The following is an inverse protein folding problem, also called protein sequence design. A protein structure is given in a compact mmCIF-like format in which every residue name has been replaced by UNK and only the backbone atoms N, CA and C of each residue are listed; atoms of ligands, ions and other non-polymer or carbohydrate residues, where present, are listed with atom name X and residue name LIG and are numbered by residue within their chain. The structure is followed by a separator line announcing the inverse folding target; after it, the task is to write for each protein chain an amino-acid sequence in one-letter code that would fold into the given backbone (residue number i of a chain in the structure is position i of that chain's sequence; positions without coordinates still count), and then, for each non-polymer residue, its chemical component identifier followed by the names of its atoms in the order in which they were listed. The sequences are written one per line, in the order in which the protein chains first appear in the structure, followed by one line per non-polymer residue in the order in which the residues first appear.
data_IF_566617012164
#
_entry.id   IF_566617012164
#
_cell.length_a   1.000
_cell.length_b   1.000
_cell.length_c   1.000
_cell.angle_alpha   90.00
_cell.angle_beta   90.00
_cell.angle_gamma   90.00
#
_symmetry.space_group_name_H-M   'P 1'
#
loop_
_entity.id
_entity.type
_entity.pdbx_description
1 polymer ?
#
# COMPACT_ATOMS: atom_id res chain seq x y z
N UNK A 1 16.90 -5.66 9.37
CA UNK A 1 16.77 -6.94 10.53
C UNK A 1 15.93 -6.40 11.79
N UNK A 2 16.26 -5.04 12.36
CA UNK A 2 15.30 -4.87 13.53
C UNK A 2 13.87 -4.49 13.53
N UNK A 3 13.40 -4.45 12.53
CA UNK A 3 11.90 -4.11 11.97
C UNK A 3 11.17 -5.50 12.33
N UNK A 4 11.48 -6.59 11.74
CA UNK A 4 10.94 -8.29 11.59
C UNK A 4 11.13 -8.78 13.72
N UNK A 5 12.08 -8.14 14.28
CA UNK A 5 12.05 -8.37 15.60
C UNK A 5 10.81 -7.77 16.09
N UNK A 6 10.60 -6.75 16.27
CA UNK A 6 9.68 -5.80 16.75
C UNK A 6 7.86 -6.31 16.73
N UNK A 7 7.88 -7.00 15.21
CA UNK A 7 6.69 -7.69 14.60
C UNK A 7 6.67 -8.92 15.40
N UNK A 8 7.27 -9.58 15.30
CA UNK A 8 7.45 -10.97 15.81
C UNK A 8 7.51 -11.09 17.38
N UNK A 9 7.85 -10.00 17.96
CA UNK A 9 7.99 -9.79 19.54
C UNK A 9 6.35 -8.91 19.98
N UNK A 10 5.87 -8.62 18.58
CA UNK A 10 4.22 -8.25 19.52
C UNK A 10 3.40 -9.27 18.91
N UNK A 11 3.59 -10.26 18.18
CA UNK A 11 2.94 -10.80 17.53
C UNK A 11 2.75 -12.06 18.74
N UNK A 12 4.33 -12.56 19.43
CA UNK A 12 4.53 -13.82 20.33
C UNK A 12 3.54 -12.85 21.82
N UNK A 13 3.45 -11.54 21.59
CA UNK A 13 3.07 -10.77 23.40
C UNK A 13 1.57 -10.89 23.47
N UNK A 14 1.18 -10.70 21.86
CA UNK A 14 -0.15 -11.15 21.76
C UNK A 14 -0.79 -12.27 21.85
N UNK A 15 -0.39 -13.52 21.41
CA UNK A 15 -0.89 -14.83 21.87
C UNK A 15 -0.43 -15.44 23.15
N UNK A 16 0.32 -14.28 23.48
CA UNK A 16 0.59 -14.81 25.33
C UNK A 16 -0.97 -14.15 26.09
N UNK A 17 -0.79 -12.87 25.31
CA UNK A 17 -2.08 -12.19 26.27
C UNK A 17 -3.32 -12.94 25.81
N UNK A 18 -3.85 -13.36 24.50
CA UNK A 18 -5.04 -14.04 24.17
C UNK A 18 -5.07 -15.22 25.03
N UNK A 19 -4.10 -16.03 25.58
CA UNK A 19 -3.76 -17.67 26.12
C UNK A 19 -4.43 -17.33 27.32
N UNK A 20 -3.09 -16.02 27.66
CA UNK A 20 -3.50 -15.98 29.41
C UNK A 20 -5.06 -15.05 29.52
N UNK A 21 -6.00 -14.18 28.92
CA UNK A 21 -7.24 -14.02 28.52
C UNK A 21 -7.87 -15.20 28.88
N UNK A 22 -8.10 -16.43 28.26
CA UNK A 22 -8.91 -17.38 28.11
C UNK A 22 -8.69 -18.43 29.46
N UNK A 23 -6.82 -18.20 29.85
CA UNK A 23 -6.90 -19.19 30.93
C UNK A 23 -7.23 -18.99 32.50
N UNK A 24 -7.23 -17.25 32.17
CA UNK A 24 -8.10 -16.38 33.31
C UNK A 24 -9.28 -16.37 33.55
N UNK A 25 -10.04 -16.20 32.17
CA UNK A 25 -11.67 -16.68 31.67
C UNK A 25 -12.28 -18.20 32.64
N UNK A 26 -11.22 -19.02 32.14
CA UNK A 26 -11.48 -20.33 33.09
C UNK A 26 -11.40 -20.42 34.52
N UNK A 27 -10.44 -19.38 34.52
CA UNK A 27 -10.66 -19.49 36.42
C UNK A 27 -11.61 -18.59 36.66
N UNK A 28 -12.25 -17.41 36.33
CA UNK A 28 -13.04 -16.41 36.64
C UNK A 28 -12.98 -15.73 37.34
N UNK A 29 -11.05 -15.74 36.88
CA UNK A 29 -10.67 -13.99 37.57
C UNK A 29 -11.18 -13.09 37.05
N UNK A 30 -11.81 -12.37 37.46
CA UNK A 30 -12.65 -10.98 36.67
C UNK A 30 -11.46 -9.74 37.15
N UNK A 31 -10.77 -9.86 38.20
CA UNK A 31 -9.46 -8.38 38.10
C UNK A 31 -8.24 -8.85 36.98
N UNK A 32 -7.98 -10.09 36.76
CA UNK A 32 -7.30 -10.20 35.90
C UNK A 32 -7.75 -10.64 34.10
N UNK A 33 -8.44 -10.83 33.89
CA UNK A 33 -9.16 -10.33 33.01
C UNK A 33 -9.61 -8.75 32.61
N UNK A 34 -10.02 -8.30 33.24
CA UNK A 34 -10.39 -7.11 33.12
C UNK A 34 -8.52 -5.91 32.98
N UNK A 35 -7.70 -6.33 33.50
CA UNK A 35 -6.21 -5.85 33.46
C UNK A 35 -5.60 -6.24 31.72
N UNK A 36 -6.11 -7.54 31.32
CA UNK A 36 -5.48 -8.21 29.76
C UNK A 36 -6.62 -7.30 28.84
N UNK A 37 -7.42 -6.74 29.12
CA UNK A 37 -8.53 -6.36 28.61
C UNK A 37 -7.80 -4.97 28.27
N UNK A 38 -7.45 -4.02 29.31
CA UNK A 38 -7.54 -2.88 29.48
C UNK A 38 -5.71 -2.97 28.45
N UNK A 39 -4.92 -3.80 28.89
CA UNK A 39 -3.83 -3.81 27.90
C UNK A 39 -3.88 -3.94 26.54
N UNK A 40 -5.02 -4.88 26.09
CA UNK A 40 -5.25 -4.80 24.94
C UNK A 40 -6.22 -3.79 24.71
N UNK A 41 -6.45 -2.76 25.12
CA UNK A 41 -7.00 -1.83 24.55
C UNK A 41 -6.45 -0.39 24.61
N UNK A 42 -5.18 -0.84 25.02
CA UNK A 42 -4.21 0.25 25.12
C UNK A 42 -3.07 0.28 23.69
N UNK A 43 -2.69 -1.19 23.89
CA UNK A 43 -2.02 -1.70 22.54
C UNK A 43 -2.60 -1.29 21.50
N UNK A 44 -4.06 -1.21 21.10
CA UNK A 44 -4.41 -0.60 20.10
C UNK A 44 -4.70 1.23 20.21
N UNK A 45 -4.82 1.51 21.43
CA UNK A 45 -5.36 2.78 21.29
C UNK A 45 -3.66 3.70 20.36
N UNK A 46 -2.60 2.91 21.18
CA UNK A 46 -1.06 2.75 20.78
C UNK A 46 -0.32 2.21 19.01
N UNK A 47 -1.80 2.04 18.83
CA UNK A 47 -1.47 1.64 17.48
C UNK A 47 -0.57 0.20 17.16
N UNK A 48 -0.69 -0.14 17.75
CA UNK A 48 0.11 -1.93 17.99
C UNK A 48 -0.59 -3.11 17.52
N UNK A 49 -2.19 -2.94 17.30
CA UNK A 49 -2.57 -3.83 16.53
C UNK A 49 -3.79 -3.09 15.91
N UNK A 50 -4.92 -3.48 14.64
CA UNK A 50 -5.64 -2.40 14.01
C UNK A 50 -7.24 -2.95 14.73
N UNK A 51 -8.28 -2.23 14.22
CA UNK A 51 -9.59 -1.88 14.55
C UNK A 51 -10.29 -3.93 14.38
N UNK A 52 -9.53 -4.51 13.20
CA UNK A 52 -10.00 -5.93 12.64
C UNK A 52 -9.84 -6.76 14.04
N UNK A 53 -8.63 -6.77 15.00
CA UNK A 53 -8.21 -7.61 16.09
C UNK A 53 -9.49 -7.09 17.22
N UNK A 54 -9.84 -5.91 17.60
CA UNK A 54 -10.64 -5.80 18.28
C UNK A 54 -11.81 -6.03 18.50
N UNK A 55 -12.27 -5.52 16.75
CA UNK A 55 -13.80 -6.61 15.99
C UNK A 55 -13.93 -7.78 16.71
N UNK A 56 -13.05 -8.62 16.37
CA UNK A 56 -13.34 -9.81 16.61
C UNK A 56 -13.21 -10.52 17.68
N UNK A 57 -12.54 -9.51 18.39
CA UNK A 57 -12.91 -10.39 20.24
C UNK A 57 -13.80 -9.86 20.56
N UNK A 58 -14.67 -8.79 20.40
CA UNK A 58 -15.79 -8.32 20.88
C UNK A 58 -17.02 -9.02 19.82
N UNK A 59 -16.32 -9.45 18.51
CA UNK A 59 -17.59 -10.21 18.13
C UNK A 59 -17.47 -11.45 18.87
N UNK A 60 -16.46 -12.60 19.33
CA UNK A 60 -16.20 -13.34 19.94
C UNK A 60 -17.19 -13.50 21.49
N UNK A 61 -16.85 -12.30 21.99
CA UNK A 61 -17.59 -12.07 23.23
C UNK A 61 -18.94 -12.20 22.95
N UNK A 62 -19.76 -11.50 21.92
CA UNK A 62 -21.00 -10.79 21.48
C UNK A 62 -21.55 -11.80 21.64
N UNK A 63 -20.91 -13.59 21.27
CA UNK A 63 -21.51 -15.07 21.09
C UNK A 63 -22.31 -15.27 22.31
N UNK A 64 -21.10 -15.64 23.41
CA UNK A 64 -21.40 -16.25 24.29
C UNK A 64 -22.14 -15.36 24.96
N UNK A 65 -21.92 -14.13 25.36
CA UNK A 65 -22.95 -13.13 26.07
C UNK A 65 -23.20 -13.44 27.61
N UNK A 66 -22.09 -14.28 27.95
CA UNK A 66 -22.27 -14.62 29.72
C UNK A 66 -21.90 -13.24 30.42
N UNK A 67 -22.19 -13.33 31.79
CA UNK A 67 -21.48 -11.77 32.67
C UNK A 67 -20.57 -11.59 33.23
N UNK A 68 -19.25 -12.13 32.55
CA UNK A 68 -17.78 -11.83 32.12
C UNK A 68 -17.79 -10.98 30.96
N UNK A 69 -18.11 -11.72 30.10
CA UNK A 69 -18.42 -11.42 28.61
C UNK A 69 -19.04 -9.73 28.79
N UNK A 70 -20.23 -9.62 28.75
CA UNK A 70 -20.51 -8.13 29.37
C UNK A 70 -19.70 -7.14 29.96
N UNK A 71 -19.20 -7.38 31.18
CA UNK A 71 -18.07 -6.39 31.65
C UNK A 71 -17.17 -6.35 30.63
N UNK A 72 -16.22 -7.49 30.00
CA UNK A 72 -15.01 -7.15 29.17
C UNK A 72 -15.50 -6.24 28.09
N UNK A 73 -16.33 -6.64 27.56
CA UNK A 73 -16.89 -5.69 26.03
C UNK A 73 -17.40 -4.23 27.08
N UNK A 74 -18.09 -4.05 27.97
CA UNK A 74 -18.21 -2.48 28.33
C UNK A 74 -16.46 -1.93 28.50
N UNK A 75 -16.09 -2.66 29.34
CA UNK A 75 -14.99 -2.45 29.19
C UNK A 75 -13.60 -1.64 28.30
N UNK A 76 -13.77 -2.86 26.75
CA UNK A 76 -13.00 -2.17 26.28
C UNK A 76 -14.34 -0.81 25.22
N UNK A 77 -15.12 -0.62 25.49
CA UNK A 77 -15.84 0.07 25.08
C UNK A 77 -15.93 1.46 25.42
N UNK A 78 -15.56 1.86 26.93
CA UNK A 78 -15.32 2.54 27.97
C UNK A 78 -13.75 3.16 27.49
N UNK A 79 -12.73 2.12 27.26
CA UNK A 79 -11.37 2.75 26.83
C UNK A 79 -11.22 2.96 25.57
N UNK A 80 -11.47 2.33 24.81
CA UNK A 80 -11.50 2.88 23.24
C UNK A 80 -12.58 2.60 22.28
N UNK A 81 -13.89 2.48 22.56
CA UNK A 81 -14.67 2.32 22.37
C UNK A 81 -15.02 3.46 20.89
N UNK A 82 -15.15 5.18 21.04
CA UNK A 82 -14.86 6.50 20.04
C UNK A 82 -13.83 6.17 18.70
N UNK A 83 -12.74 5.05 19.49
CA UNK A 83 -11.60 5.28 18.57
C UNK A 83 -11.90 3.73 16.99
N UNK A 84 -12.44 2.72 18.09
CA UNK A 84 -12.92 1.76 17.47
C UNK A 84 -14.11 2.02 15.81
N UNK A 85 -15.05 3.49 16.40
CA UNK A 85 -16.05 3.86 15.67
C UNK A 85 -15.29 4.28 14.59
N UNK A 86 -14.57 5.57 15.06
CA UNK A 86 -13.83 6.26 13.58
C UNK A 86 -12.49 5.46 13.40
N UNK A 87 -12.52 4.84 13.41
CA UNK A 87 -11.22 3.77 12.62
C UNK A 87 -12.41 3.10 11.24
N UNK A 88 -13.19 2.31 12.19
CA UNK A 88 -14.35 1.74 11.42
C UNK A 88 -15.84 1.56 11.57
N UNK A 89 -16.77 2.89 10.58
CA UNK A 89 -17.80 2.84 11.33
C UNK A 89 -19.32 2.15 10.93
N UNK A 90 -18.78 0.92 10.00
CA UNK A 90 -19.36 0.15 9.38
C UNK A 90 -19.39 -1.38 10.19
N UNK A 91 -17.92 -1.82 10.54
CA UNK A 91 -17.87 -2.61 11.38
C UNK A 91 -18.59 -2.42 13.05
N UNK A 92 -18.62 -1.18 13.35
CA UNK A 92 -19.43 -1.18 14.42
C UNK A 92 -20.77 -1.35 14.38
N UNK A 93 -21.14 -0.96 12.86
CA UNK A 93 -22.76 -1.07 13.33
C UNK A 93 -22.91 -2.56 13.10
N UNK A 94 -22.72 -3.21 12.54
CA UNK A 94 -22.64 -4.64 12.52
C UNK A 94 -22.17 -5.42 13.83
N UNK A 95 -21.79 -5.19 14.44
CA UNK A 95 -21.20 -5.04 15.67
C UNK A 95 -22.30 -4.95 17.01
N UNK A 96 -22.58 -3.86 16.58
CA UNK A 96 -24.10 -3.56 17.47
C UNK A 96 -25.57 -4.21 17.30
N UNK A 97 -25.50 -4.46 16.07
CA UNK A 97 -26.51 -5.49 15.07
C UNK A 97 -26.56 -6.88 15.99
N UNK A 98 -25.07 -7.65 15.68
CA UNK A 98 -25.28 -8.91 16.27
C UNK A 98 -25.31 -9.02 17.76
N UNK A 99 -24.63 -7.89 18.36
CA UNK A 99 -25.51 -7.53 20.05
C UNK A 99 -26.76 -7.71 20.33
N UNK A 100 -27.00 -6.89 19.94
CA UNK A 100 -28.71 -6.83 19.65
C UNK A 100 -29.47 -7.71 19.38
N UNK A 101 -28.91 -8.55 18.24
CA UNK A 101 -29.96 -9.98 17.84
C UNK A 101 -29.88 -10.85 18.91
N UNK A 102 -28.55 -10.84 19.54
CA UNK A 102 -27.83 -12.22 20.34
C UNK A 102 -28.93 -11.53 22.19
N UNK A 103 -28.88 -10.44 22.37
CA UNK A 103 -29.82 -9.70 23.19
C UNK A 103 -31.13 -10.46 23.57
N UNK A 104 -31.40 -9.93 21.86
CA UNK A 104 -33.29 -10.48 21.81
C UNK A 104 -33.41 -12.03 21.76
N UNK A 105 -32.92 -12.68 21.17
CA UNK A 105 -32.71 -14.30 21.38
C UNK A 105 -32.29 -15.00 22.88
N UNK A 106 -31.78 -13.94 23.70
CA UNK A 106 -31.57 -14.75 24.66
C UNK A 106 -32.85 -14.49 25.59
N UNK A 107 -33.44 -13.03 25.42
CA UNK A 107 -34.74 -12.46 26.12
C UNK A 107 -35.96 -13.69 25.92
N UNK A 108 -36.05 -14.09 24.31
CA UNK A 108 -37.16 -15.07 24.15
C UNK A 108 -36.73 -16.38 24.73
N UNK A 109 -35.87 -16.86 25.29
CA UNK A 109 -34.74 -17.97 25.73
C UNK A 109 -35.22 -18.26 27.11
N UNK A 110 -35.17 -16.92 28.11
CA UNK A 110 -35.13 -17.03 29.49
C UNK A 110 -36.39 -16.99 30.37
N UNK A 111 -35.68 -17.71 31.18
CA UNK A 111 -37.13 -18.01 32.48
C UNK A 111 -36.78 -16.50 33.36
N UNK A 112 -38.12 -16.37 33.81
CA UNK A 112 -38.05 -14.88 34.97
C UNK A 112 -36.70 -14.39 36.18
N UNK A 113 -36.07 -15.69 36.73
CA UNK A 113 -34.86 -15.56 37.75
C UNK A 113 -34.08 -15.25 36.95
N UNK A 114 -33.58 -15.41 35.89
CA UNK A 114 -32.36 -15.28 35.45
C UNK A 114 -32.18 -13.88 34.19
N UNK A 115 -33.25 -13.06 34.43
CA UNK A 115 -33.61 -11.55 33.86
C UNK A 115 -32.89 -10.44 34.83
N UNK A 116 -33.23 -10.81 36.21
CA UNK A 116 -33.03 -9.64 36.91
C UNK A 116 -31.37 -9.49 37.43
N UNK A 117 -30.44 -10.53 37.17
CA UNK A 117 -28.46 -9.90 37.14
C UNK A 117 -28.12 -9.31 35.91
N UNK A 118 -28.59 -10.15 34.61
CA UNK A 118 -28.14 -10.16 33.70
C UNK A 118 -28.56 -8.58 33.10
N UNK A 119 -29.68 -8.13 33.52
CA UNK A 119 -30.27 -6.43 33.12
C UNK A 119 -29.69 -5.89 33.14
N UNK A 120 -28.90 -5.09 33.94
CA UNK A 120 -28.35 -3.88 34.50
C UNK A 120 -27.41 -3.47 34.01
N UNK A 121 -26.52 -4.46 34.02
CA UNK A 121 -25.01 -4.20 33.20
C UNK A 121 -25.33 -4.63 31.62
N UNK A 122 -26.32 -5.51 31.42
CA UNK A 122 -26.37 -5.49 29.86
C UNK A 122 -26.63 -4.03 29.41
N UNK A 123 -28.07 -3.28 30.27
CA UNK A 123 -28.79 -2.42 30.05
C UNK A 123 -27.28 -1.17 29.85
N UNK A 124 -26.93 -1.06 30.48
CA UNK A 124 -25.50 0.28 30.72
C UNK A 124 -24.73 -0.55 29.40
N UNK A 125 -24.11 -1.82 29.23
CA UNK A 125 -23.61 -2.18 27.87
C UNK A 125 -24.29 -1.48 26.75
N UNK A 126 -25.65 -1.65 26.70
CA UNK A 126 -25.92 -1.47 25.66
C UNK A 126 -26.49 -0.26 25.15
N UNK A 127 -26.51 1.34 26.36
CA UNK A 127 -26.89 2.43 26.40
C UNK A 127 -25.42 2.93 26.36
N UNK A 128 -24.23 2.48 26.38
CA UNK A 128 -22.67 3.14 26.31
C UNK A 128 -22.45 2.51 24.39
N UNK A 129 -23.38 1.28 24.02
CA UNK A 129 -23.00 1.10 22.63
C UNK A 129 -23.66 2.44 22.28
N UNK A 130 -24.92 3.07 22.36
CA UNK A 130 -25.92 3.74 22.46
C UNK A 130 -25.45 5.29 22.08
N UNK A 131 -24.64 5.35 23.21
CA UNK A 131 -23.78 6.64 23.11
C UNK A 131 -22.73 6.54 22.27
N UNK A 132 -21.78 5.41 21.89
CA UNK A 132 -21.29 5.64 21.13
C UNK A 132 -21.29 5.49 19.65
N UNK A 133 -22.47 5.28 19.39
CA UNK A 133 -23.11 5.32 18.17
C UNK A 133 -23.82 6.84 17.68
N UNK A 134 -24.12 7.72 18.61
CA UNK A 134 -24.73 8.74 18.69
C UNK A 134 -23.48 10.01 18.89
N UNK A 135 -22.26 9.70 18.95
CA UNK A 135 -21.12 10.75 19.33
C UNK A 135 -21.43 11.23 20.72
N UNK A 136 -21.89 10.65 22.01
CA UNK A 136 -22.20 11.63 23.14
C UNK A 136 -21.05 11.48 24.09
N UNK A 137 -20.00 10.69 24.09
CA UNK A 137 -19.13 10.77 24.38
C UNK A 137 -17.82 11.25 24.30
N UNK A 138 -17.64 12.61 23.91
CA UNK A 138 -16.20 13.69 23.98
C UNK A 138 -16.09 13.21 25.39
N UNK A 139 -14.94 12.19 26.00
CA UNK A 139 -13.83 12.14 26.67
C UNK A 139 -13.04 13.05 26.28
N UNK A 140 -13.08 14.70 27.28
CA UNK A 140 -11.79 15.84 26.64
C UNK A 140 -10.78 15.15 27.53
N UNK A 141 -10.69 14.35 28.67
CA UNK A 141 -9.64 14.34 29.78
C UNK A 141 -8.67 13.14 29.24
N UNK A 142 -9.08 12.04 28.96
CA UNK A 142 -7.92 10.84 28.87
C UNK A 142 -7.72 11.16 27.09
N UNK A 143 -7.95 10.85 26.33
CA UNK A 143 -7.51 11.45 24.54
C UNK A 143 -6.27 12.44 24.84
N UNK A 144 -6.21 13.59 25.68
CA UNK A 144 -5.37 14.26 25.81
C UNK A 144 -3.77 13.37 26.40
N UNK A 145 -3.78 12.70 27.33
CA UNK A 145 -2.76 11.69 27.16
C UNK A 145 -1.91 10.81 26.97
N UNK A 146 -3.04 10.14 26.28
CA UNK A 146 -2.91 8.91 25.29
C UNK A 146 -2.42 10.14 23.94
N UNK A 147 -2.54 11.16 23.66
CA UNK A 147 -2.12 12.15 22.71
C UNK A 147 -0.60 12.04 23.06
N UNK A 148 -0.31 12.93 24.23
CA UNK A 148 0.81 13.17 24.65
C UNK A 148 2.24 11.79 24.92
N UNK A 149 1.69 10.85 24.97
CA UNK A 149 2.39 9.35 24.97
C UNK A 149 2.61 8.82 23.75
N UNK A 150 1.29 9.17 22.41
CA UNK A 150 1.71 8.14 21.33
C UNK A 150 3.05 9.62 20.74
N UNK A 151 2.46 11.23 20.88
CA UNK A 151 3.76 12.05 20.03
C UNK A 151 4.85 11.79 20.82
N UNK A 152 5.12 11.49 22.22
CA UNK A 152 6.25 11.14 22.41
C UNK A 152 6.94 9.49 22.13
N UNK A 153 5.93 8.53 21.60
CA UNK A 153 6.66 7.39 20.60
C UNK A 153 7.14 7.81 19.55
N UNK A 154 6.10 8.59 18.66
CA UNK A 154 6.59 8.82 17.22
C UNK A 154 7.82 9.79 17.12
N UNK A 155 8.54 10.81 18.07
CA UNK A 155 9.42 10.93 18.48
C UNK A 155 10.64 9.74 18.36
N UNK A 156 10.45 8.60 19.22
CA UNK A 156 11.39 7.96 19.07
C UNK A 156 11.41 6.47 18.09
N UNK A 157 10.37 7.21 17.03
CA UNK A 157 10.71 6.51 15.52
C UNK A 157 9.87 4.99 15.91
N UNK A 158 8.88 4.53 16.43
CA UNK A 158 8.19 3.75 17.43
C UNK A 158 7.04 3.53 16.10
N UNK A 159 6.91 4.23 15.21
CA UNK A 159 5.20 3.92 13.97
C UNK A 159 5.22 2.70 13.49
N UNK A 160 6.13 1.77 13.45
CA UNK A 160 6.66 1.15 12.44
C UNK A 160 5.57 -0.62 13.20
N UNK A 161 5.07 -0.62 13.79
CA UNK A 161 5.10 -2.02 14.80
C UNK A 161 3.25 -1.96 14.54
N UNK A 162 2.59 -2.32 13.38
CA UNK A 162 1.09 -2.57 13.62
C UNK A 162 1.00 -3.68 12.98
N UNK A 163 0.21 -4.60 13.57
CA UNK A 163 -0.33 -5.94 13.38
C UNK A 163 -1.57 -5.82 12.77
N UNK A 164 -1.89 -6.06 11.40
CA UNK A 164 -3.15 -5.96 10.29
C UNK A 164 -3.70 -7.38 10.13
N UNK A 165 -4.87 -7.30 10.00
CA UNK A 165 -5.78 -8.79 9.51
C UNK A 165 -5.60 -9.88 10.46
N UNK A 166 -5.57 -9.82 11.61
CA UNK A 166 -4.41 -10.40 12.62
C UNK A 166 -6.42 -10.96 13.46
N UNK A 167 -6.78 -12.44 13.28
CA UNK A 167 -7.99 -12.99 13.98
C UNK A 167 -7.88 -13.11 15.35
N UNK A 168 -8.91 -13.19 16.62
CA UNK A 168 -8.73 -14.00 17.77
C UNK A 168 -8.28 -15.49 18.15
N UNK A 169 -8.83 -15.58 16.99
CA UNK A 169 -9.02 -17.25 16.99
C UNK A 169 -7.65 -17.53 16.61
N UNK A 170 -6.53 -16.99 15.51
CA UNK A 170 -5.62 -17.05 14.96
C UNK A 170 -4.38 -17.01 16.32
N UNK A 171 -5.15 -16.03 17.26
CA UNK A 171 -4.01 -15.09 18.39
C UNK A 171 -3.69 -16.97 19.37
N UNK A 172 -4.76 -17.74 19.36
CA UNK A 172 -5.10 -18.82 20.12
C UNK A 172 -4.85 -20.41 19.35
N UNK A 173 -4.29 -20.14 18.07
CA UNK A 173 -3.99 -21.71 17.37
C UNK A 173 -2.85 -22.32 18.18
N UNK A 174 -2.69 -23.18 18.38
CA UNK A 174 -1.94 -24.05 19.27
C UNK A 174 -0.75 -24.62 18.38
N UNK A 175 -1.02 -24.51 16.88
CA UNK A 175 0.05 -24.76 15.86
C UNK A 175 0.82 -23.59 15.04
N UNK A 176 0.77 -22.56 15.59
CA UNK A 176 1.48 -21.39 15.18
C UNK A 176 3.37 -22.19 14.69
N UNK A 177 3.29 -21.77 13.24
CA UNK A 177 4.48 -21.79 12.48
C UNK A 177 4.68 -20.79 11.77
N UNK A 178 6.50 -20.12 11.73
CA UNK A 178 6.61 -19.28 11.04
C UNK A 178 5.74 -18.06 11.36
N UNK A 179 5.79 -17.50 10.41
CA UNK A 179 5.28 -15.59 10.76
C UNK A 179 4.16 -15.68 10.78
N UNK A 180 3.53 -16.36 11.22
CA UNK A 180 1.72 -16.58 11.51
C UNK A 180 0.77 -15.28 11.24
N UNK A 181 1.64 -14.25 11.70
CA UNK A 181 0.68 -13.12 12.01
C UNK A 181 0.77 -12.39 10.60
N UNK A 182 1.17 -13.09 9.41
CA UNK A 182 1.20 -12.20 8.28
C UNK A 182 -0.02 -12.47 7.42
N UNK A 183 -1.06 -11.62 7.63
CA UNK A 183 -2.02 -11.58 6.91
C UNK A 183 -2.22 -12.42 5.27
N UNK A 184 -2.20 -13.35 5.21
CA UNK A 184 -1.81 -14.56 4.42
C UNK A 184 -2.78 -15.80 3.99
N UNK A 185 -3.45 -15.91 4.79
CA UNK A 185 -4.10 -17.56 4.53
C UNK A 185 -4.97 -17.73 3.69
N UNK A 186 -4.39 -18.36 2.86
CA UNK A 186 -4.59 -19.69 1.74
C UNK A 186 -4.95 -21.06 2.74
N UNK A 187 -6.12 -20.78 3.73
CA UNK A 187 -6.16 -21.97 4.25
C UNK A 187 -7.65 -22.01 4.55
N UNK A 188 -8.64 -22.78 4.46
CA UNK A 188 -9.25 -23.68 5.52
C UNK A 188 -10.51 -23.02 5.60
N UNK A 189 -11.87 -22.93 4.77
CA UNK A 189 -13.23 -23.23 4.90
C UNK A 189 -13.98 -24.24 3.84
N UNK A 190 -14.20 -25.19 4.32
CA UNK A 190 -15.15 -26.25 4.21
C UNK A 190 -15.79 -26.67 5.40
N UNK A 191 -17.12 -25.63 4.16
CA UNK A 191 -18.67 -26.37 4.40
C UNK A 191 -19.47 -24.71 4.41
N UNK A 192 -20.33 -24.65 3.28
CA UNK A 192 -21.42 -23.97 2.44
C UNK A 192 -21.23 -24.11 0.98
N UNK A 193 -21.23 -25.49 0.70
CA UNK A 193 -20.78 -25.24 -0.73
C UNK A 193 -21.57 -25.32 -2.18
N UNK A 194 -22.77 -24.92 -1.32
CA UNK A 194 -24.03 -24.88 -2.88
C UNK A 194 -24.88 -22.89 -3.12
N UNK A 195 -23.77 -22.21 -2.31
CA UNK A 195 -24.45 -21.00 -2.56
C UNK A 195 -23.41 -19.81 -3.04
N UNK A 196 -22.13 -20.26 -2.57
CA UNK A 196 -21.21 -19.93 -2.87
C UNK A 196 -19.95 -19.76 -4.44
N UNK A 197 -20.62 -20.94 -4.72
CA UNK A 197 -19.77 -22.00 -6.14
C UNK A 197 -20.39 -20.79 -7.30
N UNK A 198 -21.38 -20.85 -7.40
CA UNK A 198 -21.57 -19.35 -8.74
C UNK A 198 -20.62 -17.97 -8.48
N UNK A 199 -20.39 -18.01 -7.14
CA UNK A 199 -19.54 -15.96 -7.57
C UNK A 199 -18.36 -16.56 -7.46
N UNK A 200 -17.71 -17.83 -6.59
CA UNK A 200 -16.29 -18.18 -6.49
C UNK A 200 -15.47 -18.33 -8.21
N UNK A 201 -16.71 -18.86 -8.71
CA UNK A 201 -16.06 -19.60 -10.28
C UNK A 201 -15.62 -18.36 -11.13
N UNK A 202 -16.18 -17.35 -11.10
CA UNK A 202 -15.57 -15.89 -11.44
C UNK A 202 -14.29 -15.11 -11.27
N UNK A 203 -13.93 -15.45 -9.51
CA UNK A 203 -13.19 -14.70 -9.32
C UNK A 203 -11.81 -15.56 -9.33
N UNK A 204 -11.86 -16.74 -9.53
CA UNK A 204 -11.26 -17.83 -9.16
C UNK A 204 -10.86 -17.97 -10.72
N UNK A 205 -11.42 -17.75 -12.00
CA UNK A 205 -10.95 -18.08 -13.39
C UNK A 205 -10.01 -16.56 -13.43
N UNK A 206 -10.58 -15.26 -12.76
CA UNK A 206 -9.84 -14.15 -12.76
C UNK A 206 -8.65 -14.15 -12.06
N UNK A 207 -8.58 -14.71 -11.21
CA UNK A 207 -7.26 -15.02 -10.75
C UNK A 207 -6.13 -15.98 -11.06
N UNK A 208 -6.74 -17.05 -11.43
CA UNK A 208 -5.81 -17.81 -12.31
C UNK A 208 -5.43 -17.40 -13.78
N UNK A 209 -6.54 -16.54 -14.29
CA UNK A 209 -5.62 -15.99 -15.63
C UNK A 209 -4.89 -14.86 -15.33
N UNK A 210 -5.20 -13.87 -14.21
CA UNK A 210 -3.77 -13.05 -13.36
C UNK A 210 -2.97 -13.86 -13.71
N UNK A 211 -2.20 -14.81 -12.66
CA UNK A 211 -1.14 -15.66 -12.68
C UNK A 211 -1.10 -16.71 -13.75
N UNK A 212 -1.30 -16.99 -14.75
CA UNK A 212 -1.49 -17.39 -16.13
C UNK A 212 -0.45 -16.31 -16.92
N UNK A 213 -0.92 -15.16 -16.54
CA UNK A 213 -0.81 -13.58 -17.42
C UNK A 213 1.17 -13.13 -17.05
N UNK A 214 0.90 -13.32 -15.57
CA UNK A 214 2.21 -12.66 -14.48
C UNK A 214 3.33 -14.06 -15.04
N UNK A 215 2.87 -15.09 -15.29
CA UNK A 215 3.70 -16.50 -16.13
C UNK A 215 4.20 -15.96 -17.01
N UNK A 216 3.64 -15.60 -18.07
CA UNK A 216 3.73 -14.96 -19.21
C UNK A 216 4.62 -13.84 -19.61
N UNK A 217 4.49 -12.67 -18.64
CA UNK A 217 5.13 -11.60 -18.16
C UNK A 217 7.09 -12.15 -17.65
N UNK A 218 7.00 -13.25 -17.36
CA UNK A 218 8.39 -13.69 -16.78
C UNK A 218 8.52 -13.42 -15.62
N UNK A 219 7.13 -13.13 -14.46
CA UNK A 219 7.08 -13.02 -13.22
C UNK A 219 7.46 -14.37 -12.34
N UNK A 220 8.46 -14.29 -12.31
CA UNK A 220 9.30 -15.95 -11.77
C UNK A 220 9.28 -16.16 -10.41
N UNK A 221 8.65 -15.18 -9.60
CA UNK A 221 9.11 -14.98 -8.39
C UNK A 221 7.63 -14.87 -7.40
N UNK A 222 7.40 -15.39 -6.25
CA UNK A 222 6.25 -14.66 -5.82
C UNK A 222 6.14 -13.23 -5.46
N UNK A 223 7.03 -12.61 -5.11
CA UNK A 223 7.32 -11.37 -4.93
C UNK A 223 6.77 -10.63 -6.20
N UNK A 224 7.35 -10.64 -7.17
CA UNK A 224 6.97 -10.19 -8.53
C UNK A 224 5.03 -10.75 -8.96
N UNK A 225 5.04 -11.97 -8.53
CA UNK A 225 3.26 -12.17 -9.31
C UNK A 225 2.59 -11.64 -8.26
N UNK A 226 2.82 -11.45 -6.80
CA UNK A 226 2.52 -10.66 -5.46
C UNK A 226 2.40 -9.14 -6.34
N UNK A 227 3.03 -8.16 -6.88
CA UNK A 227 3.16 -7.07 -7.44
C UNK A 227 2.45 -7.01 -8.30
N UNK A 228 2.44 -7.97 -9.40
CA UNK A 228 1.73 -7.88 -10.73
C UNK A 228 0.32 -7.95 -10.59
N UNK A 229 -0.33 -8.99 -9.51
CA UNK A 229 -1.77 -9.04 -9.11
C UNK A 229 -2.52 -7.83 -8.52
N UNK A 230 -1.58 -6.98 -7.88
CA UNK A 230 -1.70 -5.91 -7.06
C UNK A 230 -2.11 -4.65 -7.76
N UNK A 231 -0.31 -4.73 -8.98
CA UNK A 231 -0.88 -3.70 -9.77
C UNK A 231 -2.07 -3.70 -10.60
N UNK A 232 -2.51 -5.32 -11.44
CA UNK A 232 -3.22 -5.19 -12.31
C UNK A 232 -4.94 -5.27 -11.49
N UNK A 233 -5.21 -5.44 -10.63
CA UNK A 233 -6.21 -5.64 -9.82
C UNK A 233 -6.99 -4.42 -8.42
N UNK A 234 -5.95 -3.48 -8.80
CA UNK A 234 -6.03 -2.02 -8.30
C UNK A 234 -6.88 -1.34 -8.95
N UNK A 235 -7.95 -0.54 -8.03
CA UNK A 235 -8.74 0.02 -9.01
C UNK A 235 -8.40 1.79 -9.60
N UNK A 236 -7.77 1.80 -9.16
CA UNK A 236 -6.87 3.12 -9.02
C UNK A 236 -5.68 3.20 -8.84
N UNK A 237 -4.16 4.38 -8.77
CA UNK A 237 -3.25 4.68 -8.82
C UNK A 237 -2.95 4.65 -6.92
N UNK A 238 -3.94 5.56 -6.64
CA UNK A 238 -3.85 5.26 -5.37
C UNK A 238 -3.73 4.15 -4.37
N UNK A 239 -5.44 3.16 -4.62
CA UNK A 239 -5.39 2.01 -4.32
C UNK A 239 -4.06 1.36 -4.64
N UNK A 240 -3.85 0.94 -6.13
CA UNK A 240 -2.54 0.08 -6.16
C UNK A 240 -1.24 0.78 -5.60
N UNK A 241 -1.22 2.24 -4.98
CA UNK A 241 0.19 2.49 -4.30
C UNK A 241 -0.19 2.16 -2.64
N UNK A 242 -1.20 1.87 -2.09
CA UNK A 242 -1.23 1.55 -0.51
C UNK A 242 -1.49 0.25 -0.52
N UNK A 243 -1.61 -0.92 -1.81
CA UNK A 243 -1.86 -2.37 -1.75
C UNK A 243 0.16 -2.49 -1.51
N UNK A 244 0.50 -1.64 -2.89
CA UNK A 244 2.20 -2.39 -2.96
C UNK A 244 3.13 -1.91 -1.45
N UNK A 245 2.70 -0.82 -0.79
CA UNK A 245 3.38 -0.44 0.40
C UNK A 245 2.55 -0.93 1.34
N UNK A 246 1.77 -1.98 1.75
CA UNK A 246 1.19 -2.99 2.18
C UNK A 246 1.86 -4.33 1.92
N UNK A 247 2.84 -4.47 1.21
CA UNK A 247 3.17 -5.38 0.67
C UNK A 247 4.84 -5.90 1.55
N UNK A 248 5.44 -5.18 2.39
CA UNK A 248 6.49 -4.30 3.25
C UNK A 248 7.73 -5.48 2.57
N UNK A 249 8.11 -5.28 1.24
CA UNK A 249 8.73 -6.17 0.93
C UNK A 249 10.44 -5.55 1.63
N UNK A 250 11.40 -6.38 1.69
CA UNK A 250 12.57 -6.50 2.28
C UNK A 250 13.99 -5.84 1.36
N UNK A 251 14.23 -4.48 1.75
CA UNK A 251 15.40 -3.89 1.14
C UNK A 251 15.59 -4.31 -0.32
N UNK A 252 16.37 -5.44 -0.89
CA UNK A 252 16.24 -5.43 -2.17
C UNK A 252 15.10 -5.86 -3.20
N UNK A 253 14.22 -6.61 -2.77
CA UNK A 253 13.13 -6.82 -3.09
C UNK A 253 11.88 -5.70 -3.07
N UNK A 254 12.00 -4.75 -2.52
CA UNK A 254 11.70 -3.71 -3.22
C UNK A 254 11.75 -2.57 -4.35
N UNK A 255 13.41 -3.32 -4.93
CA UNK A 255 13.26 -2.36 -6.35
C UNK A 255 12.76 -3.89 -7.02
N UNK A 256 12.24 -4.69 -6.45
CA UNK A 256 11.11 -5.72 -7.90
C UNK A 256 9.98 -4.98 -8.06
N UNK A 257 9.44 -3.87 -7.32
CA UNK A 257 7.94 -3.21 -7.67
C UNK A 257 8.55 -2.22 -8.54
N UNK A 258 9.29 -1.28 -8.56
CA UNK A 258 9.21 -0.49 -10.15
C UNK A 258 9.72 -1.37 -11.25
N UNK A 259 10.91 -2.14 -11.17
CA UNK A 259 10.63 -3.04 -12.38
C UNK A 259 9.51 -4.18 -13.00
N UNK A 260 8.50 -4.36 -12.11
CA UNK A 260 7.76 -5.46 -12.77
C UNK A 260 6.68 -4.37 -13.11
N UNK A 261 6.79 -2.72 -12.39
CA UNK A 261 5.52 -1.95 -12.71
C UNK A 261 5.91 -1.27 -14.45
N UNK A 262 7.15 -1.15 -14.59
CA UNK A 262 7.53 -1.17 -16.26
C UNK A 262 7.22 -1.92 -17.00
N UNK A 263 7.80 -3.33 -16.38
CA UNK A 263 8.07 -4.46 -16.86
C UNK A 263 5.61 -4.53 -17.86
N UNK A 264 5.49 -4.32 -16.80
CA UNK A 264 4.38 -4.72 -16.77
C UNK A 264 3.70 -2.96 -17.85
N UNK A 265 3.79 -1.65 -18.12
CA UNK A 265 3.41 -0.75 -18.85
C UNK A 265 4.10 -1.36 -20.07
N UNK A 266 5.37 -1.79 -20.10
CA UNK A 266 5.61 -2.11 -21.55
C UNK A 266 5.03 -2.81 -22.47
N UNK A 267 4.71 -3.88 -21.29
CA UNK A 267 3.95 -5.38 -22.31
C UNK A 267 1.68 -4.91 -22.75
N UNK A 268 1.96 -3.77 -22.21
CA UNK A 268 0.27 -2.94 -22.35
C UNK A 268 -0.12 -3.15 -23.75
N UNK A 269 -1.32 -3.19 -24.13
CA UNK A 269 -1.53 -3.26 -25.48
C UNK A 269 -1.61 -1.81 -25.97
N UNK A 270 -2.26 -0.86 -25.57
CA UNK A 270 -2.39 0.87 -25.46
C UNK A 270 -1.62 0.84 -24.52
N UNK A 271 -0.46 2.48 -24.43
CA UNK A 271 -0.14 3.33 -23.60
C UNK A 271 -1.08 3.66 -22.34
N UNK A 272 -1.04 3.43 -21.29
CA UNK A 272 -1.69 3.31 -20.24
C UNK A 272 -1.25 4.72 -19.16
N UNK A 273 -1.28 6.08 -19.16
CA UNK A 273 -0.76 6.85 -17.90
C UNK A 273 -0.97 6.32 -16.47
N UNK A 274 -1.64 5.26 -16.05
CA UNK A 274 -1.58 4.67 -15.12
C UNK A 274 -0.35 4.52 -14.01
N UNK A 275 0.34 3.93 -15.09
CA UNK A 275 1.53 3.52 -14.43
C UNK A 275 2.61 4.57 -14.34
N UNK A 276 2.43 5.53 -15.25
CA UNK A 276 2.82 6.66 -14.36
C UNK A 276 3.04 7.71 -14.15
N UNK A 277 1.80 7.50 -13.55
CA UNK A 277 1.27 8.42 -12.33
C UNK A 277 1.95 7.59 -10.88
N UNK A 278 1.56 6.34 -11.03
CA UNK A 278 2.07 4.91 -9.60
C UNK A 278 3.51 5.35 -9.28
N UNK A 279 4.15 5.22 -10.78
CA UNK A 279 5.50 5.58 -10.88
C UNK A 279 6.06 6.64 -10.25
N UNK A 280 4.97 8.34 -10.42
CA UNK A 280 5.57 9.17 -9.64
C UNK A 280 5.66 9.17 -8.43
N UNK A 281 4.21 8.64 -7.84
CA UNK A 281 3.96 8.62 -6.73
C UNK A 281 4.83 7.71 -5.79
N UNK A 282 5.33 6.46 -6.21
CA UNK A 282 6.72 5.31 -5.72
C UNK A 282 7.99 6.28 -5.84
N UNK A 283 8.17 6.93 -6.42
CA UNK A 283 9.46 8.02 -6.85
C UNK A 283 9.17 9.00 -5.47
N UNK A 284 8.38 9.87 -5.61
CA UNK A 284 8.10 10.59 -4.24
C UNK A 284 7.93 9.94 -2.75
N UNK A 285 7.40 9.04 -2.86
CA UNK A 285 7.31 8.08 -1.35
C UNK A 285 8.81 7.86 -1.01
N UNK A 286 9.62 6.75 -1.77
CA UNK A 286 11.17 6.81 -1.74
C UNK A 286 12.26 7.11 -1.84
N UNK A 287 13.34 7.53 -1.86
CA UNK A 287 14.26 8.11 -2.98
C UNK A 287 14.86 6.44 -2.82
N UNK A 288 15.06 5.72 -2.71
CA UNK A 288 15.54 4.89 -3.02
C UNK A 288 14.54 3.72 -4.48
N UNK A 289 13.29 4.14 -4.54
CA UNK A 289 12.01 3.46 -6.04
C UNK A 289 12.99 5.11 -6.73
N UNK A 290 12.85 5.89 -6.34
CA UNK A 290 13.88 7.21 -7.62
C UNK A 290 15.07 6.26 -8.20
N UNK A 291 16.22 6.23 -7.42
CA UNK A 291 17.19 5.60 -8.10
C UNK A 291 17.26 4.16 -8.77
N UNK A 292 16.03 3.08 -8.55
CA UNK A 292 15.62 1.92 -8.97
C UNK A 292 15.05 2.00 -10.28
N UNK A 293 14.46 3.39 -10.29
CA UNK A 293 13.38 3.22 -11.57
C UNK A 293 14.78 4.07 -12.75
N UNK A 294 15.66 4.92 -12.31
CA UNK A 294 16.83 5.39 -13.19
C UNK A 294 17.56 3.78 -13.94
N UNK A 295 17.92 3.12 -13.18
CA UNK A 295 18.69 1.91 -13.73
C UNK A 295 17.68 0.93 -14.18
N UNK A 296 16.34 0.95 -13.98
CA UNK A 296 15.57 -0.12 -14.82
C UNK A 296 15.26 0.74 -16.31
N UNK A 297 15.17 1.71 -16.36
CA UNK A 297 15.02 2.38 -17.80
C UNK A 297 16.46 2.40 -18.48
N UNK A 298 17.76 2.54 -17.42
CA UNK A 298 19.02 2.23 -18.42
C UNK A 298 19.15 1.27 -18.49
N UNK A 299 18.89 -0.12 -17.86
CA UNK A 299 18.46 -1.47 -18.26
C UNK A 299 17.61 -1.85 -19.41
N UNK A 300 16.70 -1.29 -19.62
CA UNK A 300 16.01 -1.68 -21.02
C UNK A 300 16.30 -0.51 -22.00
N UNK A 301 16.91 0.35 -21.87
CA UNK A 301 17.73 0.99 -22.82
C UNK A 301 19.15 0.28 -23.31
N UNK A 302 19.46 -0.75 -22.74
CA UNK A 302 20.60 -1.75 -22.98
C UNK A 302 19.89 -3.05 -24.06
N UNK A 303 18.50 -3.24 -23.81
CA UNK A 303 17.67 -3.95 -24.71
C UNK A 303 17.30 -3.57 -25.89
N UNK A 304 17.46 -2.09 -26.23
CA UNK A 304 16.43 -1.36 -27.21
C UNK A 304 16.84 -2.75 -28.53
N UNK A 305 17.87 -3.16 -29.03
CA UNK A 305 18.27 -3.87 -30.16
C UNK A 305 17.11 -4.81 -30.52
N UNK A 306 16.63 -5.58 -29.44
CA UNK A 306 15.80 -6.99 -28.93
C UNK A 306 14.38 -6.81 -29.15
N UNK A 307 14.59 -5.45 -28.42
CA UNK A 307 12.86 -4.64 -27.62
C UNK A 307 12.33 -4.45 -29.29
N UNK A 308 10.91 -5.20 -29.34
CA UNK A 308 9.99 -5.00 -30.17
C UNK A 308 8.97 -3.25 -30.08
N UNK A 309 8.63 -2.83 -31.45
CA UNK A 309 8.59 -1.55 -31.78
C UNK A 309 7.59 -0.63 -30.63
N UNK A 310 6.53 -1.79 -30.62
CA UNK A 310 5.27 -1.45 -29.47
C UNK A 310 5.86 -1.11 -28.26
N UNK A 311 6.75 -1.40 -27.19
CA UNK A 311 7.51 -2.04 -26.14
C UNK A 311 8.65 -0.84 -26.07
N UNK A 312 9.39 -0.54 -27.32
CA UNK A 312 10.39 0.47 -27.31
C UNK A 312 9.17 1.97 -27.00
N UNK A 313 8.27 1.73 -28.23
CA UNK A 313 7.06 3.32 -28.31
C UNK A 313 6.64 3.47 -26.72
N UNK A 314 6.32 2.51 -25.54
CA UNK A 314 5.59 2.50 -23.99
C UNK A 314 6.84 2.77 -23.57
N UNK A 315 7.76 2.24 -23.76
CA UNK A 315 9.49 3.33 -22.85
C UNK A 315 9.19 4.37 -23.14
N UNK A 316 9.32 4.95 -24.55
CA UNK A 316 9.54 6.45 -24.53
C UNK A 316 8.37 7.04 -24.13
N UNK A 317 7.08 6.53 -24.56
CA UNK A 317 6.18 7.77 -23.57
C UNK A 317 6.38 7.70 -21.85
N UNK A 318 6.75 6.58 -21.39
CA UNK A 318 6.45 6.41 -20.06
C UNK A 318 7.68 7.59 -19.42
N UNK A 319 9.16 6.96 -20.45
CA UNK A 319 10.20 8.18 -19.83
C UNK A 319 9.67 9.94 -20.64
N UNK A 320 9.60 9.62 -21.23
CA UNK A 320 8.74 10.96 -21.46
C UNK A 320 7.79 11.61 -20.50
N UNK A 321 6.81 10.85 -19.76
CA UNK A 321 5.97 11.63 -18.77
C UNK A 321 6.66 11.42 -17.26
N UNK A 322 7.50 10.49 -17.05
CA UNK A 322 7.84 10.74 -15.80
C UNK A 322 9.43 12.36 -15.74
N UNK A 323 10.04 12.35 -16.95
CA UNK A 323 10.97 13.37 -16.71
C UNK A 323 9.60 14.68 -16.86
N UNK A 324 8.17 14.74 -17.44
CA UNK A 324 7.78 15.94 -17.97
C UNK A 324 7.08 16.50 -16.84
N UNK A 325 6.62 15.25 -15.87
CA UNK A 325 6.49 15.41 -14.50
C UNK A 325 7.42 16.15 -13.20
N UNK A 326 8.60 16.21 -13.83
CA UNK A 326 9.85 16.65 -12.62
C UNK A 326 10.24 15.32 -11.75
N UNK A 327 10.01 14.12 -11.99
CA UNK A 327 10.20 12.75 -11.34
C UNK A 327 11.76 12.28 -11.65
N UNK A 328 11.98 12.14 -12.79
CA UNK A 328 13.19 12.55 -13.23
C UNK A 328 14.26 13.02 -14.19
N UNK A 329 15.41 13.31 -14.10
CA UNK A 329 15.80 14.26 -15.27
C UNK A 329 16.39 13.30 -16.42
N UNK A 330 16.16 14.05 -17.46
CA UNK A 330 16.73 14.01 -18.70
C UNK A 330 18.12 13.24 -18.30
N UNK A 331 18.82 13.53 -17.69
CA UNK A 331 20.25 12.70 -17.21
C UNK A 331 20.03 11.24 -17.13
N UNK A 332 18.96 10.93 -17.23
CA UNK A 332 18.25 9.25 -17.60
C UNK A 332 19.56 8.77 -18.51
N UNK A 333 19.18 9.66 -19.74
CA UNK A 333 19.98 9.12 -20.70
C UNK A 333 21.60 9.53 -20.93
N UNK A 334 21.81 9.66 -20.14
CA UNK A 334 23.68 9.63 -20.13
C UNK A 334 24.52 8.84 -20.55
N UNK A 335 23.56 7.37 -20.20
CA UNK A 335 24.57 6.00 -20.83
C UNK A 335 24.66 5.87 -22.31
N UNK A 336 23.63 7.01 -23.28
CA UNK A 336 23.74 6.64 -24.60
C UNK A 336 24.59 8.03 -25.26
N UNK A 337 25.71 7.74 -25.76
CA UNK A 337 26.46 8.16 -26.08
C UNK A 337 25.54 8.92 -27.61
N UNK A 338 25.23 9.74 -27.86
CA UNK A 338 24.28 10.31 -29.28
C UNK A 338 25.02 10.81 -30.09
N UNK A 339 26.66 11.18 -30.15
CA UNK A 339 27.79 11.45 -31.23
C UNK A 339 28.68 10.10 -31.37
N UNK A 340 28.45 8.84 -31.02
CA UNK A 340 28.82 7.59 -31.69
C UNK A 340 27.75 7.23 -32.43
N UNK A 341 28.25 6.91 -33.47
CA UNK A 341 27.75 6.00 -34.65
C UNK A 341 27.77 4.71 -34.35
N UNK A 342 28.46 4.08 -33.81
CA UNK A 342 28.18 2.73 -33.62
C UNK A 342 27.34 2.70 -32.26
N UNK A 343 27.00 3.43 -31.53
CA UNK A 343 25.87 3.38 -30.51
C UNK A 343 24.53 3.50 -31.12
N UNK A 344 24.59 4.67 -32.30
CA UNK A 344 23.02 5.35 -33.12
C UNK A 344 22.56 3.94 -33.88
N UNK A 345 22.28 2.33 -33.78
CA UNK A 345 21.51 1.99 -34.61
C UNK A 345 20.55 2.16 -35.34
N UNK A 346 19.55 1.85 -36.24
CA UNK A 346 18.15 2.24 -36.22
C UNK A 346 17.10 2.00 -35.39
N UNK A 347 17.31 1.14 -34.32
CA UNK A 347 16.14 0.95 -33.01
C UNK A 347 16.46 1.70 -32.41
N UNK A 348 17.56 2.48 -32.10
CA UNK A 348 18.20 3.37 -30.99
C UNK A 348 17.85 4.88 -31.59
N UNK A 349 17.51 4.71 -32.69
CA UNK A 349 17.59 6.14 -33.18
C UNK A 349 16.26 6.31 -33.26
N UNK A 350 15.36 5.16 -33.79
CA UNK A 350 13.78 5.48 -33.66
C UNK A 350 12.97 5.56 -32.16
N UNK A 351 13.68 4.54 -30.84
CA UNK A 351 13.38 4.94 -29.90
C UNK A 351 13.56 6.08 -29.64
N UNK A 352 14.67 6.80 -28.92
CA UNK A 352 15.07 8.17 -28.95
C UNK A 352 14.38 9.65 -29.77
N UNK A 353 13.95 9.07 -31.07
CA UNK A 353 13.54 9.83 -31.48
C UNK A 353 11.50 9.70 -31.24
N UNK A 354 10.90 9.04 -30.68
CA UNK A 354 9.77 8.59 -30.14
C UNK A 354 10.10 9.11 -29.26
N UNK A 355 11.06 9.24 -28.20
CA UNK A 355 10.91 9.72 -26.94
C UNK A 355 10.73 11.65 -26.93
N UNK A 356 11.71 11.82 -28.05
CA UNK A 356 11.96 13.28 -28.17
C UNK A 356 10.42 14.11 -28.85
N UNK A 357 10.13 13.63 -29.69
CA UNK A 357 8.77 13.73 -30.39
C UNK A 357 7.67 13.79 -29.36
N UNK A 358 7.55 13.02 -28.11
CA UNK A 358 6.70 12.84 -27.03
C UNK A 358 6.98 13.94 -25.88
N UNK A 359 7.89 14.36 -25.87
CA UNK A 359 8.32 15.23 -24.96
C UNK A 359 8.19 16.66 -25.63
N UNK A 360 8.37 16.90 -26.71
CA UNK A 360 7.61 17.84 -27.33
C UNK A 360 6.07 18.11 -27.69
N UNK A 361 5.11 17.20 -27.67
CA UNK A 361 3.77 17.23 -27.38
C UNK A 361 3.46 18.06 -26.19
N UNK A 362 4.43 18.57 -25.11
CA UNK A 362 3.94 18.97 -24.07
C UNK A 362 3.89 20.09 -24.02
N UNK A 363 3.65 21.70 -23.34
CA UNK A 363 3.79 23.15 -22.93
C UNK A 363 5.05 23.59 -23.34
N UNK A 364 5.57 24.74 -23.64
CA UNK A 364 7.00 25.44 -24.04
C UNK A 364 7.43 25.22 -22.75
N UNK A 365 6.60 25.76 -21.50
CA UNK A 365 7.19 25.87 -20.14
C UNK A 365 7.76 24.81 -19.84
N UNK A 366 7.09 23.24 -19.93
CA UNK A 366 7.49 21.98 -19.57
C UNK A 366 8.98 22.08 -20.31
N UNK A 367 8.65 21.97 -21.36
CA UNK A 367 10.10 21.49 -21.88
C UNK A 367 11.04 22.36 -22.14
N UNK A 368 10.86 23.35 -21.72
CA UNK A 368 12.26 24.40 -21.17
C UNK A 368 12.65 23.89 -19.69
N UNK A 369 11.99 24.02 -18.61
CA UNK A 369 11.95 23.66 -17.63
C UNK A 369 12.77 21.81 -17.17
N UNK A 370 12.63 21.02 -18.50
CA UNK A 370 12.75 19.51 -18.51
C UNK A 370 14.06 19.87 -18.93
N UNK A 371 14.61 20.89 -20.45
CA UNK A 371 16.07 20.81 -20.31
C UNK A 371 16.91 21.98 -19.87
N UNK A 372 16.43 22.55 -19.05
CA UNK A 372 16.94 23.47 -18.15
C UNK A 372 17.76 22.91 -16.97
N UNK A 373 17.29 21.68 -16.53
CA UNK A 373 17.59 20.52 -15.46
C UNK A 373 18.85 19.81 -15.77
N UNK A 374 19.43 19.89 -17.21
CA UNK A 374 20.68 19.55 -17.91
C UNK A 374 21.30 20.49 -17.85
N UNK A 375 21.31 22.21 -17.90
CA UNK A 375 22.37 22.89 -17.96
C UNK A 375 23.07 23.35 -16.62
N UNK A 376 24.15 24.18 -16.81
CA UNK A 376 24.70 24.34 -15.38
C UNK A 376 25.70 23.32 -14.46
N UNK A 377 25.76 21.71 -15.45
CA UNK A 377 26.49 20.82 -14.90
C UNK A 377 27.39 20.58 -15.77
N UNK A 378 28.65 20.64 -15.68
CA UNK A 378 29.99 20.20 -16.97
C UNK A 378 30.23 19.32 -17.04
N UNK A 379 29.73 17.98 -16.23
CA UNK A 379 29.41 16.55 -16.40
C UNK A 379 28.78 15.97 -17.52
N UNK A 380 27.52 17.17 -17.83
CA UNK A 380 26.57 16.99 -18.64
C UNK A 380 26.77 16.92 -19.88
N UNK A 381 27.61 18.27 -20.28
CA UNK A 381 28.18 18.68 -21.11
C UNK A 381 28.13 17.91 -22.44
N UNK A 382 28.74 16.83 -22.41
CA UNK A 382 28.78 16.21 -23.87
C UNK A 382 27.31 15.73 -24.06
N UNK A 383 27.25 15.02 -23.13
CA UNK A 383 25.11 14.55 -23.30
C UNK A 383 24.37 15.98 -23.61
N UNK A 384 24.72 17.49 -23.39
CA UNK A 384 24.26 18.45 -24.17
C UNK A 384 24.43 18.70 -25.41
N UNK A 385 25.83 18.38 -26.20
CA UNK A 385 26.11 18.86 -27.30
C UNK A 385 25.57 17.48 -28.13
N UNK A 386 25.85 16.50 -27.60
CA UNK A 386 24.95 14.99 -28.61
C UNK A 386 23.46 15.33 -28.57
N UNK A 387 22.60 15.62 -27.17
CA UNK A 387 21.18 15.49 -27.38
C UNK A 387 20.56 16.53 -28.25
N UNK A 388 21.69 17.52 -28.67
CA UNK A 388 21.57 18.77 -29.32
C UNK A 388 21.62 18.40 -30.80
N UNK A 389 22.82 18.10 -31.16
CA UNK A 389 22.75 16.99 -32.68
C UNK A 389 21.47 16.08 -33.00
N UNK A 390 21.54 15.14 -31.79
CA UNK A 390 20.79 14.02 -32.30
C UNK A 390 19.09 15.18 -32.58
N UNK A 391 18.67 15.56 -31.63
CA UNK A 391 17.55 15.94 -31.80
C UNK A 391 16.96 16.58 -33.39
N UNK A 392 18.22 17.46 -33.77
CA UNK A 392 18.09 18.18 -35.11
C UNK A 392 18.05 17.20 -36.27
N UNK A 393 19.21 16.39 -35.97
CA UNK A 393 19.17 15.48 -37.23
C UNK A 393 17.80 14.47 -37.24
N UNK A 394 17.28 13.98 -36.62
CA UNK A 394 16.15 12.93 -36.51
C UNK A 394 15.34 12.75 -35.80
N UNK A 395 15.01 14.18 -34.92
CA UNK A 395 13.89 14.55 -34.91
C UNK A 395 12.91 15.60 -35.84
N UNK A 396 14.23 16.57 -35.77
CA UNK A 396 13.78 18.24 -36.12
C UNK A 396 13.45 18.19 -37.62
N UNK A 397 14.63 17.71 -38.10
CA UNK A 397 14.97 17.32 -39.88
C UNK A 397 13.64 16.79 -40.46
N UNK A 398 12.95 15.18 -40.09
CA UNK A 398 11.79 14.96 -40.86
C UNK A 398 10.35 15.06 -40.24
N UNK A 399 10.33 16.24 -39.14
CA UNK A 399 9.35 17.03 -39.01
C UNK A 399 9.64 18.49 -38.40
N UNK A 400 9.63 18.97 -39.79
CA UNK A 400 9.59 20.70 -39.81
C UNK A 400 8.68 21.49 -38.29
N UNK A 401 7.85 21.11 -37.99
CA UNK A 401 6.83 21.54 -36.95
C UNK A 401 7.43 21.49 -35.56
N UNK A 402 8.28 20.41 -35.07
CA UNK A 402 8.97 20.84 -34.03
C UNK A 402 10.19 21.51 -34.00
N UNK A 403 9.99 22.71 -34.99
CA UNK A 403 11.44 23.19 -34.88
C UNK A 403 11.32 24.39 -34.08
N UNK A 404 9.71 24.63 -33.47
CA UNK A 404 9.57 25.71 -32.59
C UNK A 404 10.04 25.41 -31.07
N UNK A 405 9.65 24.15 -30.73
CA UNK A 405 9.96 23.44 -29.57
C UNK A 405 11.69 22.66 -29.64
N UNK A 406 12.11 23.04 -30.62
CA UNK A 406 13.63 22.51 -30.26
C UNK A 406 14.59 23.93 -30.27
N UNK A 407 13.76 24.96 -30.75
CA UNK A 407 14.81 26.30 -30.62
C UNK A 407 14.55 26.66 -29.40
N UNK A 408 13.37 26.55 -28.55
CA UNK A 408 13.05 26.32 -26.76
C UNK A 408 14.19 25.59 -26.18
N UNK A 409 13.94 24.41 -26.47
CA UNK A 409 15.02 23.34 -25.45
C UNK A 409 16.60 23.31 -25.73
N UNK A 410 16.87 24.00 -27.11
CA UNK A 410 18.56 24.58 -27.42
C UNK A 410 18.62 25.08 -26.25
N UNK A 411 17.78 26.79 -26.11
CA UNK A 411 18.06 27.60 -25.55
C UNK A 411 18.19 27.29 -23.94
N UNK A 412 17.20 26.15 -23.68
CA UNK A 412 16.73 26.12 -22.18
C UNK A 412 18.18 24.72 -22.15
N UNK A 413 19.02 24.28 -23.01
CA UNK A 413 20.06 23.48 -22.10
C UNK A 413 21.37 24.89 -22.21
N UNK A 414 21.35 25.59 -23.16
CA UNK A 414 22.49 26.64 -22.90
C UNK A 414 22.05 27.50 -21.96
N UNK A 415 21.01 27.32 -21.12
CA UNK A 415 20.94 28.85 -19.87
C UNK A 415 21.58 28.17 -18.64
N UNK A 416 22.77 28.24 -18.62
CA UNK A 416 23.55 28.09 -17.38
C UNK A 416 23.10 29.71 -16.17
N UNK A 417 22.88 30.13 -16.08
CA UNK A 417 22.49 31.33 -15.21
C UNK A 417 21.47 30.78 -14.04
N UNK A 418 20.22 29.52 -13.90
CA UNK A 418 19.41 29.62 -13.37
C UNK A 418 20.23 28.37 -12.41
N UNK A 419 21.38 27.90 -12.04
CA UNK A 419 21.43 26.41 -11.18
C UNK A 419 22.10 26.84 -9.75
N UNK A 420 22.74 28.54 -9.90
CA UNK A 420 23.26 29.27 -8.82
C UNK A 420 21.96 29.32 -7.73
N UNK A 421 21.12 28.90 -7.37
CA UNK A 421 20.23 29.20 -6.31
C UNK A 421 19.40 28.02 -5.82
#
# INVERSE_FOLDING_TARGET
MAYSVGQDFVAKLMASLATSFEDEYRKEDNLSLRNLTLLLSYLYIFGVCSSDLIYDFLIMLSKRLTEVDVSTILTVLQCCGMKIRGDDPAVMKNFIQTVQNRVHELKASSTEEQEKINGKRMEFMLETICDIKNNKKRSHGETSEHTRIKKWLQKLSAEDILLRGLKWSKLLDPHKKGQWWLSGDVAGKADDAEKVANTIDKEVLEAQSMLQLAAAQRMNTDTRKAIFCIIMSGEDYVDAFEKLLRLDLPGKQDREIMRVLVECCLQEKVFNKYYTVLAAKLCEHEKNHKFTMQFCIRDHFKELESMSLQRSMHLAKFVAEMVASFVLSLSVVKTIDFDDAAQLTPKRIMHFRMLFESIFEYPGNTVWNTFTRLAGDEELEPLRIGMEFFIKEYVVKPNKALATKFKLAKRALNNVERVLM
#
